data_IF_043861445143
#
_entry.id   IF_043861445143
#
_cell.length_a   1.000
_cell.length_b   1.000
_cell.length_c   1.000
_cell.angle_alpha   90.00
_cell.angle_beta   90.00
_cell.angle_gamma   90.00
#
_symmetry.space_group_name_H-M   'P 1'
#
loop_
_entity.id
_entity.type
_entity.pdbx_description
1 polymer ?
#
# COMPACT_ATOMS: atom_id res chain seq x y z
N UNK A 1 3.56 -69.62 -9.39
CA UNK A 1 3.25 -67.98 -9.07
C UNK A 1 2.02 -68.33 -8.33
N UNK A 2 1.95 -68.73 -6.68
CA UNK A 2 0.95 -68.82 -5.42
C UNK A 2 2.09 -69.02 -4.30
N UNK A 3 2.92 -67.94 -4.28
CA UNK A 3 4.10 -68.06 -3.02
C UNK A 3 3.98 -66.66 -2.81
N UNK A 4 4.19 -65.84 -3.48
CA UNK A 4 4.67 -64.12 -3.53
C UNK A 4 3.08 -63.17 -2.71
N UNK A 5 1.61 -63.95 -3.31
CA UNK A 5 0.77 -63.28 -3.13
C UNK A 5 -0.21 -63.24 -1.14
N UNK A 6 0.74 -64.43 -0.45
CA UNK A 6 0.37 -64.16 0.77
C UNK A 6 1.06 -63.40 1.77
N UNK A 7 2.49 -62.81 1.41
CA UNK A 7 2.92 -61.98 2.29
C UNK A 7 2.35 -60.35 2.14
N UNK A 8 1.79 -60.11 0.99
CA UNK A 8 1.43 -58.64 0.53
C UNK A 8 0.36 -58.70 1.24
N UNK A 9 -0.82 -59.44 1.56
CA UNK A 9 -1.77 -59.56 1.96
C UNK A 9 -2.28 -59.44 3.85
N UNK A 10 -1.14 -59.84 4.55
CA UNK A 10 -0.85 -59.92 5.08
C UNK A 10 -0.11 -58.33 5.83
N UNK A 11 0.48 -57.85 5.32
CA UNK A 11 1.26 -56.24 5.34
C UNK A 11 0.16 -55.50 5.06
N UNK A 12 -1.30 -55.92 4.11
CA UNK A 12 -2.13 -54.32 3.95
C UNK A 12 -3.45 -54.89 4.99
N UNK A 13 -3.55 -56.12 5.81
CA UNK A 13 -4.15 -56.54 6.84
C UNK A 13 -3.64 -55.19 8.02
N UNK A 14 -2.43 -55.53 8.55
CA UNK A 14 -1.43 -55.27 9.50
C UNK A 14 -1.56 -53.58 9.44
N UNK A 15 -1.56 -52.90 8.19
CA UNK A 15 -1.82 -51.63 7.93
C UNK A 15 -2.85 -50.88 8.26
N UNK A 16 -4.00 -51.86 7.74
CA UNK A 16 -5.18 -51.41 7.97
C UNK A 16 -5.71 -50.96 9.50
N UNK A 17 -5.46 -52.26 9.79
CA UNK A 17 -5.93 -52.19 11.64
C UNK A 17 -4.86 -51.29 12.36
N UNK A 18 -3.62 -50.58 11.82
CA UNK A 18 -3.23 -49.46 12.52
C UNK A 18 -3.69 -48.14 12.11
N UNK A 19 -4.23 -48.02 11.06
CA UNK A 19 -4.83 -46.60 10.31
C UNK A 19 -6.01 -46.83 11.32
N UNK A 20 -6.87 -47.90 11.32
CA UNK A 20 -8.47 -47.87 11.77
C UNK A 20 -7.99 -47.63 13.69
N UNK A 21 -7.09 -47.92 14.11
CA UNK A 21 -6.78 -47.79 15.58
C UNK A 21 -6.18 -46.42 15.95
N UNK A 22 -5.90 -45.48 14.63
CA UNK A 22 -5.14 -44.41 14.93
C UNK A 22 -6.37 -43.70 14.30
N UNK A 23 -7.36 -43.85 13.90
CA UNK A 23 -8.60 -43.05 13.47
C UNK A 23 -9.47 -42.79 14.21
N UNK A 24 -9.76 -43.72 15.14
CA UNK A 24 -11.01 -44.14 16.28
C UNK A 24 -10.82 -43.13 17.35
N UNK A 25 -9.53 -42.64 17.98
CA UNK A 25 -9.49 -41.78 19.11
C UNK A 25 -10.14 -40.10 18.74
N UNK A 26 -9.85 -39.89 17.90
CA UNK A 26 -10.10 -38.65 17.36
C UNK A 26 -11.90 -37.91 17.70
N UNK A 27 -12.84 -38.86 18.04
CA UNK A 27 -13.88 -37.83 18.04
C UNK A 27 -14.66 -38.58 19.72
N UNK A 28 -14.68 -38.01 20.74
CA UNK A 28 -15.63 -37.78 21.76
C UNK A 28 -14.73 -37.29 22.81
N UNK A 29 -14.93 -35.78 22.80
CA UNK A 29 -14.39 -35.57 23.81
C UNK A 29 -14.31 -33.78 23.15
N UNK A 30 -15.43 -33.18 23.19
CA UNK A 30 -15.05 -31.22 22.44
C UNK A 30 -14.04 -30.70 24.01
N UNK A 31 -13.42 -30.40 23.27
CA UNK A 31 -12.72 -28.71 23.67
C UNK A 31 -14.01 -28.21 24.23
N UNK A 32 -14.10 -28.66 25.33
CA UNK A 32 -14.90 -27.34 26.01
C UNK A 32 -13.89 -26.35 25.82
N UNK A 33 -14.57 -24.93 25.51
CA UNK A 33 -13.81 -23.75 25.60
C UNK A 33 -14.21 -23.61 27.16
N UNK A 34 -13.40 -24.07 27.85
CA UNK A 34 -13.11 -23.70 29.26
C UNK A 34 -13.06 -21.85 29.11
N UNK A 35 -13.99 -21.29 29.36
CA UNK A 35 -14.10 -19.87 29.31
C UNK A 35 -12.92 -19.46 30.76
N UNK A 36 -11.54 -19.44 30.45
CA UNK A 36 -10.90 -18.78 31.23
C UNK A 36 -12.24 -17.85 32.50
N UNK A 37 -12.77 -18.46 33.86
CA UNK A 37 -12.99 -17.56 34.58
C UNK A 37 -12.17 -16.65 35.21
N UNK A 38 -12.00 -15.79 34.55
CA UNK A 38 -11.50 -14.67 35.35
C UNK A 38 -11.96 -14.89 36.89
N UNK A 39 -11.29 -14.97 37.73
CA UNK A 39 -11.19 -14.60 39.50
C UNK A 39 -11.37 -13.38 39.53
N UNK A 40 -11.78 -12.21 38.66
CA UNK A 40 -11.64 -10.66 38.81
C UNK A 40 -13.53 -10.88 39.13
N UNK A 41 -13.69 -9.64 40.20
CA UNK A 41 -14.89 -9.57 40.53
C UNK A 41 -15.16 -8.18 39.55
N UNK A 42 -14.39 -7.98 39.43
CA UNK A 42 -14.57 -5.89 38.23
C UNK A 42 -15.31 -6.48 37.14
N UNK A 43 -14.62 -7.75 36.38
CA UNK A 43 -15.39 -7.50 35.17
C UNK A 43 -16.80 -8.62 35.41
N UNK A 44 -16.37 -9.48 36.06
CA UNK A 44 -17.75 -10.59 36.06
C UNK A 44 -19.47 -9.45 36.77
N UNK A 45 -19.06 -8.40 37.58
CA UNK A 45 -20.06 -7.50 37.82
C UNK A 45 -20.25 -6.68 36.72
N UNK A 46 -19.70 -5.88 36.12
CA UNK A 46 -19.36 -4.93 35.20
C UNK A 46 -19.79 -5.42 33.94
N UNK A 47 -19.78 -6.86 33.67
CA UNK A 47 -19.95 -7.65 32.47
C UNK A 47 -22.16 -7.49 32.73
N UNK A 48 -22.75 -7.87 33.65
CA UNK A 48 -23.61 -7.61 33.65
C UNK A 48 -24.42 -6.42 33.87
N UNK A 49 -23.73 -5.52 34.11
CA UNK A 49 -24.06 -3.87 33.98
C UNK A 49 -24.92 -3.47 32.97
N UNK A 50 -25.62 -2.73 33.20
CA UNK A 50 -25.84 -1.71 31.91
C UNK A 50 -25.07 0.01 31.75
N UNK A 51 -25.77 0.46 30.71
CA UNK A 51 -24.91 2.08 30.48
C UNK A 51 -23.74 2.16 30.60
N UNK A 52 -23.23 3.30 31.03
CA UNK A 52 -21.82 3.60 30.84
C UNK A 52 -21.10 2.37 31.90
N UNK A 53 -21.37 1.74 32.44
CA UNK A 53 -20.72 0.74 33.21
C UNK A 53 -20.66 -0.36 33.13
N UNK A 54 -21.09 -1.05 31.50
CA UNK A 54 -20.98 -2.01 31.22
C UNK A 54 -19.54 -2.44 30.64
N UNK A 55 -19.19 -3.39 31.08
CA UNK A 55 -18.15 -3.67 29.73
C UNK A 55 -18.62 -4.97 29.19
N UNK A 56 -18.07 -4.61 27.43
CA UNK A 56 -18.38 -5.68 26.58
C UNK A 56 -17.49 -6.64 26.75
N UNK A 57 -18.29 -7.77 25.77
CA UNK A 57 -17.15 -8.88 25.16
C UNK A 57 -16.46 -8.68 24.35
N UNK A 58 -16.85 -7.49 24.11
CA UNK A 58 -15.83 -7.01 22.20
C UNK A 58 -15.03 -6.05 22.74
N UNK A 59 -14.76 -5.75 24.24
CA UNK A 59 -13.54 -4.82 25.21
C UNK A 59 -12.52 -5.66 25.51
N UNK A 60 -12.39 -5.64 26.54
CA UNK A 60 -11.19 -5.77 26.97
C UNK A 60 -11.16 -7.01 27.13
N UNK A 61 -11.92 -8.17 26.53
CA UNK A 61 -11.72 -9.73 26.62
C UNK A 61 -10.55 -9.49 25.52
N UNK A 62 -10.77 -9.10 24.19
CA UNK A 62 -10.47 -9.30 23.15
C UNK A 62 -9.38 -8.51 23.30
N UNK A 63 -8.68 -7.79 23.70
CA UNK A 63 -7.64 -6.18 24.39
C UNK A 63 -6.05 -7.49 24.67
N UNK A 64 -4.98 -7.05 24.01
CA UNK A 64 -4.10 -7.39 24.18
C UNK A 64 -3.81 -7.28 25.58
N UNK A 65 -3.99 -7.05 26.65
CA UNK A 65 -3.59 -6.36 28.18
C UNK A 65 -4.30 -7.45 28.94
N UNK A 66 -5.95 -8.22 28.27
CA UNK A 66 -6.50 -9.14 28.89
C UNK A 66 -5.70 -10.29 28.35
N UNK A 67 -4.92 -10.70 27.19
CA UNK A 67 -4.45 -11.98 27.20
C UNK A 67 -3.10 -11.99 27.76
N UNK A 68 -2.33 -10.88 28.20
CA UNK A 68 -0.96 -10.76 28.68
C UNK A 68 -1.41 -10.80 30.51
N UNK A 69 -2.70 -10.86 30.55
CA UNK A 69 -2.92 -11.22 32.42
C UNK A 69 -3.34 -9.45 32.91
N UNK A 70 -3.41 -8.80 32.16
CA UNK A 70 -3.48 -7.44 32.95
C UNK A 70 -4.99 -7.07 33.13
N UNK A 71 -5.42 -6.89 34.36
CA UNK A 71 -7.01 -6.83 35.16
C UNK A 71 -7.02 -5.22 35.08
N UNK A 72 -8.26 -5.07 35.51
CA UNK A 72 -9.06 -4.03 35.36
C UNK A 72 -8.47 -3.01 36.87
N UNK A 73 -8.37 -3.60 37.63
CA UNK A 73 -7.82 -2.78 38.93
C UNK A 73 -6.17 -2.47 38.37
N UNK A 74 -5.49 -3.00 37.84
CA UNK A 74 -4.21 -2.39 37.44
C UNK A 74 -4.07 -1.28 36.41
N UNK A 75 -5.19 -1.20 36.40
CA UNK A 75 -5.13 0.45 35.38
C UNK A 75 -6.34 1.23 36.37
N UNK A 76 -7.16 0.34 37.10
CA UNK A 76 -8.31 1.66 37.55
C UNK A 76 -8.20 1.36 39.14
N UNK A 77 -7.09 0.29 39.71
CA UNK A 77 -7.00 0.38 41.21
C UNK A 77 -8.42 -0.62 41.70
N UNK A 78 -8.47 -0.81 42.90
CA UNK A 78 -9.71 -1.65 43.63
C UNK A 78 -8.96 -2.86 44.12
N UNK A 79 -9.56 -3.93 44.10
CA UNK A 79 -9.69 -5.05 44.62
C UNK A 79 -10.88 -6.13 44.03
N UNK A 80 -10.08 -7.12 42.48
CA UNK A 80 -10.64 -7.78 42.22
C UNK A 80 -11.07 -9.18 42.71
N UNK A 81 -11.17 -9.44 43.74
CA UNK A 81 -11.30 -10.16 45.00
C UNK A 81 -12.68 -9.99 46.10
N UNK A 82 -13.04 -8.67 45.67
CA UNK A 82 -14.07 -8.33 46.88
C UNK A 82 -15.66 -8.15 45.25
N UNK A 83 -16.53 -9.09 46.19
CA UNK A 83 -17.88 -8.85 44.81
C UNK A 83 -18.54 -7.83 45.44
N UNK A 84 -18.70 -6.95 46.47
CA UNK A 84 -19.31 -5.71 46.55
C UNK A 84 -19.17 -4.74 46.25
N UNK A 85 -19.41 -3.40 45.89
CA UNK A 85 -18.72 -2.23 45.58
C UNK A 85 -17.76 -1.66 46.27
N UNK A 86 -17.47 -2.11 47.62
CA UNK A 86 -16.75 -1.71 48.60
C UNK A 86 -15.32 -2.38 47.74
N UNK A 87 -15.49 -2.82 46.66
CA UNK A 87 -13.88 -3.12 45.52
C UNK A 87 -13.58 -1.90 45.10
N UNK A 88 -14.10 -0.84 44.71
CA UNK A 88 -13.95 0.21 44.46
C UNK A 88 -13.84 1.25 44.97
N UNK A 89 -13.54 1.20 46.76
CA UNK A 89 -13.35 2.36 47.21
C UNK A 89 -11.66 2.79 47.42
N UNK A 90 -11.86 3.89 48.13
CA UNK A 90 -10.33 4.79 48.09
C UNK A 90 -9.13 3.77 49.34
N UNK A 91 -9.79 2.82 50.13
CA UNK A 91 -9.04 1.62 50.66
C UNK A 91 -8.54 0.95 49.99
N UNK A 92 -8.39 0.64 48.55
CA UNK A 92 -8.12 -0.41 47.40
C UNK A 92 -7.11 1.12 46.52
N UNK A 93 -7.50 2.07 46.62
CA UNK A 93 -6.38 2.74 45.65
C UNK A 93 -7.46 2.95 44.00
N UNK A 94 -8.95 2.71 44.35
CA UNK A 94 -9.16 2.64 43.60
C UNK A 94 -9.45 4.02 42.58
N UNK A 95 -9.15 4.45 41.64
CA UNK A 95 -9.22 5.63 41.00
C UNK A 95 -10.11 6.32 40.02
N UNK A 96 -10.85 5.62 39.65
CA UNK A 96 -11.80 5.61 38.74
C UNK A 96 -11.23 5.26 37.15
N UNK A 97 -12.05 6.50 36.39
CA UNK A 97 -11.84 6.58 35.13
C UNK A 97 -10.39 7.57 34.92
N UNK A 98 -9.23 6.92 34.51
CA UNK A 98 -8.05 8.14 34.73
C UNK A 98 -8.55 9.16 33.72
N UNK A 99 -8.58 10.54 34.38
CA UNK A 99 -8.63 11.95 33.43
C UNK A 99 -7.23 11.78 32.14
N UNK A 100 -7.73 12.94 31.34
CA UNK A 100 -6.77 13.00 29.97
C UNK A 100 -5.45 13.19 30.99
N UNK A 101 -5.12 13.53 31.67
CA UNK A 101 -3.58 14.04 32.33
C UNK A 101 -3.05 12.66 33.00
N UNK A 102 -3.37 11.80 33.66
CA UNK A 102 -3.12 10.49 34.41
C UNK A 102 -2.87 9.77 32.66
N UNK A 103 -3.28 9.74 32.02
CA UNK A 103 -3.15 8.71 31.08
C UNK A 103 -2.12 8.20 31.05
N UNK A 104 -1.24 9.32 29.84
CA UNK A 104 0.17 9.02 29.74
C UNK A 104 1.39 8.18 30.89
N UNK A 105 1.04 8.46 31.94
CA UNK A 105 1.87 8.27 33.22
C UNK A 105 1.54 6.83 33.66
N UNK A 106 0.33 6.89 33.55
CA UNK A 106 -0.31 5.39 33.82
C UNK A 106 -0.08 4.30 32.72
N UNK A 107 0.00 4.90 31.33
CA UNK A 107 0.59 4.21 30.51
C UNK A 107 1.97 3.50 30.29
N UNK A 108 2.84 4.67 30.98
CA UNK A 108 4.36 4.60 31.33
C UNK A 108 4.65 3.85 32.09
N UNK A 109 3.95 3.73 33.23
CA UNK A 109 4.42 2.90 34.29
C UNK A 109 4.82 1.53 34.08
N UNK A 110 4.34 1.03 33.07
CA UNK A 110 4.62 -0.33 32.39
C UNK A 110 5.45 -0.16 31.08
N UNK A 111 4.82 0.79 30.21
CA UNK A 111 5.32 0.72 28.79
C UNK A 111 7.16 1.70 28.84
N UNK A 112 7.44 2.23 29.80
CA UNK A 112 8.27 2.65 29.71
C UNK A 112 9.25 2.22 30.83
N UNK A 113 8.81 0.93 31.47
CA UNK A 113 9.52 -0.09 31.91
C UNK A 113 10.44 -1.35 31.34
N UNK A 114 12.03 -0.97 30.99
CA UNK A 114 12.65 -2.15 30.06
C UNK A 114 12.48 -3.52 30.52
N UNK A 115 12.23 -3.49 31.88
CA UNK A 115 12.61 -4.77 32.46
C UNK A 115 11.28 -5.69 32.32
N UNK A 116 10.15 -4.87 32.56
CA UNK A 116 8.48 -5.23 31.79
C UNK A 116 8.67 -5.15 30.59
N UNK A 117 8.61 -4.97 29.59
CA UNK A 117 8.57 -4.37 28.17
C UNK A 117 9.59 -5.63 27.41
N UNK A 118 10.93 -6.12 28.03
CA UNK A 118 11.96 -7.01 27.00
C UNK A 118 11.43 -8.26 26.77
N UNK A 119 10.36 -8.60 27.31
CA UNK A 119 9.84 -9.99 27.41
C UNK A 119 8.96 -9.94 25.97
N UNK A 120 7.67 -8.97 25.77
CA UNK A 120 7.10 -8.62 24.67
C UNK A 120 7.99 -7.72 23.55
N UNK A 121 9.06 -7.59 23.51
CA UNK A 121 10.15 -7.23 22.39
C UNK A 121 9.60 -5.27 22.25
N UNK A 122 8.56 -5.00 23.02
CA UNK A 122 8.77 -4.02 22.74
C UNK A 122 9.88 -2.69 23.06
N UNK A 123 9.67 -1.50 22.96
CA UNK A 123 10.10 -0.73 23.11
C UNK A 123 9.88 -0.21 24.36
N UNK A 124 10.61 0.76 25.11
CA UNK A 124 10.03 1.74 26.56
C UNK A 124 10.08 3.39 26.21
N UNK A 125 10.75 4.09 25.02
CA UNK A 125 10.62 5.44 24.59
C UNK A 125 9.26 5.75 24.43
N UNK A 126 8.51 5.47 24.15
CA UNK A 126 7.06 6.32 23.36
C UNK A 126 6.84 7.35 24.47
N UNK A 127 7.02 7.35 26.26
CA UNK A 127 5.89 7.91 26.97
C UNK A 127 7.19 9.37 26.55
N UNK A 128 8.56 9.34 26.38
CA UNK A 128 9.54 10.15 26.43
C UNK A 128 9.61 10.83 25.06
N UNK A 129 8.88 10.09 23.58
CA UNK A 129 8.24 10.66 23.05
C UNK A 129 7.52 11.23 22.72
N UNK A 130 6.30 10.85 23.48
CA UNK A 130 5.21 11.76 23.83
C UNK A 130 5.72 13.52 23.97
N UNK A 131 6.29 13.22 25.19
CA UNK A 131 6.33 14.20 25.35
C UNK A 131 6.72 15.40 24.26
N UNK A 132 7.76 15.14 23.54
CA UNK A 132 7.82 15.80 22.20
C UNK A 132 7.03 16.06 21.54
N UNK A 133 5.69 15.72 21.36
CA UNK A 133 4.91 15.73 20.77
C UNK A 133 4.22 16.97 20.67
N UNK A 134 3.25 17.18 19.94
CA UNK A 134 2.73 19.07 20.13
C UNK A 134 1.22 18.26 20.76
N UNK A 135 1.07 17.18 20.36
CA UNK A 135 -0.08 16.67 22.02
C UNK A 135 0.26 17.18 23.19
N UNK A 136 1.62 16.24 23.34
CA UNK A 136 2.11 15.89 25.02
C UNK A 136 2.78 17.64 25.28
N UNK A 137 3.03 18.14 24.60
CA UNK A 137 3.31 19.69 24.75
C UNK A 137 2.05 20.60 25.51
N UNK A 138 1.01 20.15 24.79
CA UNK A 138 -0.15 21.04 25.05
C UNK A 138 -0.76 20.15 26.23
N UNK A 139 -0.60 18.72 26.47
CA UNK A 139 -1.59 18.73 27.47
C UNK A 139 -0.81 18.94 29.04
N UNK A 140 1.07 18.98 28.81
CA UNK A 140 1.35 19.90 29.91
C UNK A 140 1.45 20.90 30.00
N UNK A 141 1.04 21.92 29.15
CA UNK A 141 0.14 22.90 29.41
C UNK A 141 -1.02 23.21 30.09
N UNK A 142 -1.55 22.29 30.31
CA UNK A 142 -3.15 22.08 30.67
C UNK A 142 -4.25 21.92 30.27
N UNK A 143 -4.15 21.37 28.41
CA UNK A 143 -5.31 21.35 27.75
C UNK A 143 -5.58 20.20 27.54
N UNK A 144 -6.88 19.11 28.06
CA UNK A 144 -7.46 18.21 28.31
C UNK A 144 -8.17 18.01 26.38
N UNK A 145 -8.14 18.40 25.44
CA UNK A 145 -8.63 18.48 24.44
C UNK A 145 -7.69 17.56 23.40
N UNK A 146 -6.14 17.78 23.58
CA UNK A 146 -5.61 16.79 22.93
C UNK A 146 -5.14 15.67 23.40
N UNK A 147 -5.04 14.29 21.66
CA UNK A 147 -4.91 12.91 22.38
C UNK A 147 -3.62 12.69 22.65
N UNK A 148 -4.17 12.00 23.77
CA UNK A 148 -3.24 11.49 24.76
C UNK A 148 -3.18 9.67 24.18
N UNK A 149 -2.86 8.91 24.58
CA UNK A 149 -2.26 7.29 24.61
C UNK A 149 -3.28 6.59 24.05
N UNK A 150 -4.68 6.58 24.79
CA UNK A 150 -5.75 6.01 24.62
C UNK A 150 -6.59 6.61 23.31
N UNK A 151 -6.43 7.87 22.83
CA UNK A 151 -6.82 8.80 21.78
C UNK A 151 -6.56 7.56 20.34
N UNK A 152 -5.43 7.27 20.55
CA UNK A 152 -4.87 6.04 19.44
C UNK A 152 -5.07 4.66 19.54
N UNK A 153 -4.66 4.41 20.92
CA UNK A 153 -4.72 2.89 20.96
C UNK A 153 -6.13 2.63 21.57
N UNK A 154 -6.80 3.31 21.84
CA UNK A 154 -8.21 2.65 22.43
C UNK A 154 -8.10 2.80 24.01
N UNK A 155 -9.00 1.89 24.88
CA UNK A 155 -9.03 2.44 26.17
C UNK A 155 -9.33 0.84 26.41
N UNK A 156 -10.56 0.14 26.53
CA UNK A 156 -10.89 -1.36 26.77
C UNK A 156 -10.42 -2.50 25.90
N UNK A 157 -10.25 -1.75 24.20
CA UNK A 157 -10.07 -3.04 23.44
C UNK A 157 -8.60 -2.50 22.66
N UNK A 158 -7.72 -2.41 23.60
CA UNK A 158 -6.52 -2.26 22.78
C UNK A 158 -5.56 -3.72 22.45
N UNK A 159 -5.76 -3.14 21.04
CA UNK A 159 -5.27 -4.33 20.02
C UNK A 159 -3.40 -4.38 19.97
N UNK A 160 -2.61 -5.34 19.40
CA UNK A 160 -1.51 -5.32 18.95
C UNK A 160 -1.78 -4.07 17.74
N UNK A 161 -0.55 -3.25 17.57
CA UNK A 161 -0.42 -2.47 16.39
C UNK A 161 -0.09 -3.74 14.86
N UNK A 162 -0.23 -5.17 14.99
CA UNK A 162 0.21 -5.99 13.47
C UNK A 162 -1.36 -6.37 13.89
N UNK A 163 -2.44 -6.46 14.29
CA UNK A 163 -3.87 -6.50 14.03
C UNK A 163 -4.07 -5.81 13.06
N UNK A 164 -4.93 -6.15 12.17
CA UNK A 164 -5.67 -5.69 10.90
C UNK A 164 -6.98 -4.46 12.05
N UNK A 165 -7.48 -5.02 12.86
CA UNK A 165 -8.42 -4.48 13.72
C UNK A 165 -7.88 -3.61 14.67
N UNK A 166 -6.90 -3.16 14.18
CA UNK A 166 -6.01 -2.41 15.92
C UNK A 166 -6.63 -0.66 14.71
N UNK A 167 -6.89 0.67 15.59
CA UNK A 167 -6.82 2.03 15.19
C UNK A 167 -5.85 2.33 14.76
N UNK A 168 -4.55 1.54 15.32
CA UNK A 168 -2.96 1.96 14.85
C UNK A 168 -2.51 0.95 14.45
N UNK A 169 -3.45 0.06 13.40
CA UNK A 169 -3.36 -0.75 12.16
C UNK A 169 -2.48 0.03 11.06
N UNK A 170 -1.58 -0.11 10.14
CA UNK A 170 -0.85 0.62 9.16
C UNK A 170 -1.81 1.43 8.47
N UNK A 171 -3.17 0.93 8.13
CA UNK A 171 -3.99 0.90 7.06
C UNK A 171 -4.70 2.25 7.44
N UNK A 172 -4.83 1.85 8.77
CA UNK A 172 -6.29 2.85 9.99
C UNK A 172 -5.88 3.68 10.33
N UNK A 173 -4.56 3.99 10.41
CA UNK A 173 -3.87 5.53 10.88
C UNK A 173 -4.45 6.85 10.30
N UNK A 174 -5.05 6.45 9.35
CA UNK A 174 -5.67 8.05 8.81
C UNK A 174 -6.56 8.31 9.33
N UNK A 175 -7.45 7.20 9.59
CA UNK A 175 -8.74 7.44 10.25
C UNK A 175 -9.25 7.80 11.61
N UNK A 176 -7.88 6.98 12.58
CA UNK A 176 -7.57 7.12 13.94
C UNK A 176 -6.88 8.66 13.99
N UNK A 177 -6.43 9.30 13.27
CA UNK A 177 -5.91 10.68 13.15
C UNK A 177 -7.52 12.07 12.62
N UNK A 178 -7.60 10.98 11.31
CA UNK A 178 -9.20 11.99 11.47
C UNK A 178 -10.29 12.21 12.33
N UNK A 179 -10.73 11.19 13.76
CA UNK A 179 -11.54 11.47 15.08
C UNK A 179 -11.29 12.83 15.20
N UNK A 180 -9.80 13.79 15.03
CA UNK A 180 -10.00 14.54 16.32
C UNK A 180 -9.54 15.66 14.61
N UNK A 181 -8.88 15.19 13.32
CA UNK A 181 -8.18 16.25 12.86
C UNK A 181 -9.29 16.47 11.24
N UNK A 182 -10.49 15.87 11.36
CA UNK A 182 -11.19 15.62 10.66
C UNK A 182 -12.43 16.61 11.24
N UNK A 183 -12.04 17.21 12.21
CA UNK A 183 -13.37 18.02 13.36
C UNK A 183 -13.23 19.33 13.08
N UNK A 184 -13.93 19.82 12.18
CA UNK A 184 -13.99 21.46 12.25
C UNK A 184 -13.79 22.41 13.38
N UNK A 185 -14.65 22.15 14.07
CA UNK A 185 -15.22 22.47 15.91
C UNK A 185 -13.96 22.50 16.63
N UNK A 186 -13.32 21.53 16.64
CA UNK A 186 -11.82 21.06 17.00
C UNK A 186 -10.74 21.51 16.77
N UNK A 187 -10.89 21.15 15.47
CA UNK A 187 -9.21 21.42 14.97
C UNK A 187 -9.19 23.64 14.60
N UNK A 188 -10.21 24.23 14.62
CA UNK A 188 -10.57 25.79 14.67
C UNK A 188 -9.66 26.29 15.93
N UNK A 189 -10.01 25.68 16.77
CA UNK A 189 -9.39 25.87 18.12
C UNK A 189 -7.81 26.01 17.85
N UNK A 190 -7.70 25.48 17.49
CA UNK A 190 -5.85 25.13 17.09
C UNK A 190 -5.22 26.02 15.56
N UNK A 191 -6.09 26.58 14.55
CA UNK A 191 -5.95 27.44 13.85
C UNK A 191 -5.35 26.23 12.70
N UNK A 192 -6.02 25.01 12.82
CA UNK A 192 -5.30 23.50 12.07
C UNK A 192 -6.35 23.66 10.90
N UNK A 193 -6.70 23.47 9.90
CA UNK A 193 -7.33 23.37 8.69
C UNK A 193 -8.13 21.74 9.09
N UNK A 194 -9.41 21.26 8.68
CA UNK A 194 -9.67 20.15 9.31
C UNK A 194 -10.21 18.72 7.40
N UNK A 195 -9.68 19.44 6.54
CA UNK A 195 -9.35 18.67 4.93
C UNK A 195 -8.63 17.66 4.74
N UNK A 196 -7.56 17.79 5.84
CA UNK A 196 -6.13 16.86 5.32
C UNK A 196 -6.51 15.94 5.43
N UNK A 197 -7.66 14.79 5.56
CA UNK A 197 -7.94 13.67 5.82
C UNK A 197 -8.31 13.40 4.54
N UNK A 198 -9.21 14.39 3.72
CA UNK A 198 -9.63 14.24 2.71
C UNK A 198 -9.18 14.12 1.64
N UNK A 199 -7.88 15.43 1.54
CA UNK A 199 -6.72 15.96 0.72
C UNK A 199 -6.35 14.50 0.39
N UNK A 200 -5.60 14.21 1.64
CA UNK A 200 -4.89 12.88 1.45
C UNK A 200 -5.43 11.56 0.99
N UNK A 201 -6.71 11.09 1.39
CA UNK A 201 -7.60 10.60 0.95
C UNK A 201 -7.86 10.41 -0.95
N UNK A 202 -8.24 11.47 -0.92
CA UNK A 202 -7.67 11.94 -2.88
C UNK A 202 -6.85 11.57 -2.95
N UNK A 203 -5.57 12.04 -2.67
CA UNK A 203 -4.16 11.91 -3.17
C UNK A 203 -3.70 10.47 -3.34
N UNK A 204 -2.45 10.67 -4.46
CA UNK A 204 -1.74 9.34 -4.86
C UNK A 204 -1.71 8.68 -4.00
N UNK A 205 -0.66 8.49 -2.55
CA UNK A 205 -0.48 7.81 -1.38
C UNK A 205 -1.47 7.13 -0.77
N UNK A 206 -2.47 8.15 -0.49
CA UNK A 206 -4.11 7.39 -0.36
C UNK A 206 -4.62 6.49 -0.92
N UNK A 207 -4.54 6.65 -2.23
CA UNK A 207 -5.26 5.95 -3.02
C UNK A 207 -4.37 4.57 -3.16
N UNK A 208 -3.39 4.06 -2.97
CA UNK A 208 -2.39 2.97 -2.75
C UNK A 208 -3.34 2.67 -1.48
N UNK A 209 -3.04 3.55 -0.14
CA UNK A 209 -2.82 2.53 0.93
C UNK A 209 -4.51 2.18 1.13
N UNK A 210 -5.58 2.61 0.73
CA UNK A 210 -6.86 2.26 0.31
C UNK A 210 -7.20 0.84 -0.62
N UNK A 211 -5.91 0.35 -0.93
CA UNK A 211 -5.49 -0.59 -2.13
C UNK A 211 -7.13 0.06 -3.88
N UNK A 212 -6.75 1.31 -3.42
CA UNK A 212 -7.61 1.06 -4.86
C UNK A 212 -6.42 1.76 -6.38
N UNK A 213 -4.91 1.45 -6.11
CA UNK A 213 -4.08 1.22 -7.52
C UNK A 213 -4.04 -0.06 -7.30
N UNK A 214 -4.15 -0.76 -8.24
CA UNK A 214 -3.95 -1.66 -8.65
C UNK A 214 -2.15 -2.36 -8.48
N UNK A 215 -1.93 -3.21 -8.62
CA UNK A 215 -0.58 -3.86 -8.26
C UNK A 215 0.98 -3.24 -7.13
N UNK A 216 0.13 -2.42 -6.28
CA UNK A 216 0.39 -1.49 -4.90
C UNK A 216 0.16 -2.30 -4.16
N UNK A 217 1.03 -2.58 -3.14
CA UNK A 217 0.93 -2.55 -2.06
C UNK A 217 0.59 -1.77 -0.69
N UNK A 218 -0.89 -1.62 -0.26
CA UNK A 218 -0.79 -1.32 0.82
C UNK A 218 0.03 -0.71 2.16
N UNK A 219 0.76 -1.55 2.03
CA UNK A 219 1.37 -1.88 3.61
C UNK A 219 2.81 -0.97 3.17
N UNK A 220 2.83 -0.37 2.45
CA UNK A 220 4.58 -0.09 2.26
C UNK A 220 4.50 1.69 1.73
N UNK A 221 3.04 2.11 1.52
CA UNK A 221 2.86 3.44 1.21
C UNK A 221 2.95 3.87 2.58
N UNK A 222 3.64 5.42 2.68
CA UNK A 222 3.26 6.45 3.88
C UNK A 222 1.91 6.62 4.39
N UNK A 223 2.10 6.96 5.51
CA UNK A 223 0.55 7.18 6.02
C UNK A 223 0.86 8.32 7.13
N UNK A 224 0.04 8.79 7.84
CA UNK A 224 -0.03 10.44 8.33
C UNK A 224 0.74 10.01 9.32
N UNK A 225 0.87 9.30 9.90
CA UNK A 225 2.19 9.22 11.11
C UNK A 225 3.67 8.43 10.67
N UNK A 226 3.77 8.17 9.21
CA UNK A 226 5.27 8.44 8.07
C UNK A 226 5.70 9.42 8.31
N UNK A 227 4.46 10.38 8.23
CA UNK A 227 5.24 12.12 7.71
C UNK A 227 5.32 12.87 9.30
N UNK A 228 4.47 12.49 9.96
CA UNK A 228 4.16 13.47 11.02
C UNK A 228 5.11 12.76 12.54
N UNK A 229 5.21 11.70 12.22
CA UNK A 229 5.92 10.77 13.39
C UNK A 229 4.01 10.32 14.04
N UNK A 230 4.91 9.60 14.99
CA UNK A 230 4.28 8.38 15.83
C UNK A 230 3.68 8.43 17.08
N UNK A 231 4.75 8.42 17.86
CA UNK A 231 4.44 8.89 19.02
C UNK A 231 5.33 10.30 19.57
N UNK A 232 5.55 10.60 19.06
CA UNK A 232 6.79 12.18 18.68
C UNK A 232 5.59 13.01 17.72
N UNK A 233 4.59 12.56 17.70
CA UNK A 233 3.56 13.54 16.56
C UNK A 233 3.66 15.12 16.85
N UNK A 234 4.82 15.50 15.34
CA UNK A 234 4.40 16.44 15.27
C UNK A 234 4.69 17.05 13.79
N UNK A 235 3.99 17.95 13.19
CA UNK A 235 4.36 18.62 11.64
C UNK A 235 5.79 19.09 11.65
N UNK A 236 6.21 18.39 10.45
CA UNK A 236 7.91 18.31 10.40
C UNK A 236 8.28 20.21 9.94
N UNK A 237 9.14 20.04 10.65
CA UNK A 237 10.16 21.37 9.97
C UNK A 237 10.15 21.83 8.67
N UNK A 238 10.40 22.82 8.42
CA UNK A 238 10.69 23.65 6.78
C UNK A 238 11.65 22.95 6.05
N UNK A 239 12.92 22.94 6.75
CA UNK A 239 13.69 21.88 6.97
C UNK A 239 14.01 21.03 6.85
N UNK A 240 13.37 20.19 7.19
CA UNK A 240 12.82 18.51 7.38
C UNK A 240 11.81 17.76 6.49
N UNK A 241 11.39 19.21 5.81
CA UNK A 241 10.78 18.33 4.63
C UNK A 241 11.06 17.68 3.49
N UNK A 242 12.41 17.96 3.00
CA UNK A 242 12.79 16.82 2.12
C UNK A 242 13.27 15.69 2.35
N UNK A 243 13.95 15.63 3.79
CA UNK A 243 14.25 14.37 4.32
C UNK A 243 12.72 13.50 4.84
N UNK A 244 11.41 13.96 4.94
CA UNK A 244 10.62 13.20 5.02
C UNK A 244 10.23 12.26 3.88
N UNK A 245 10.52 13.33 2.77
CA UNK A 245 9.88 12.35 1.37
C UNK A 245 11.13 11.69 0.82
N UNK A 246 12.66 12.11 0.88
CA UNK A 246 13.97 11.15 0.41
C UNK A 246 13.99 9.76 1.44
N UNK A 247 13.29 10.01 2.35
CA UNK A 247 13.56 8.06 2.73
C UNK A 247 13.13 7.31 2.22
N UNK A 248 11.51 7.61 1.53
CA UNK A 248 11.68 6.88 0.43
C UNK A 248 11.95 7.19 -1.60
N UNK A 249 11.83 8.56 -1.04
CA UNK A 249 12.13 8.88 -2.59
C UNK A 249 13.66 9.10 -2.87
N UNK A 250 14.47 8.24 -2.21
CA UNK A 250 15.72 8.83 -2.01
C UNK A 250 16.62 9.12 -3.60
N UNK A 251 16.27 8.11 -4.95
CA UNK A 251 16.62 8.71 -5.69
C UNK A 251 16.34 10.07 -6.37
N UNK A 252 15.00 10.41 -6.21
CA UNK A 252 14.92 11.92 -6.38
C UNK A 252 15.28 12.68 -5.65
N UNK A 253 15.58 12.46 -4.53
CA UNK A 253 16.24 13.60 -3.41
C UNK A 253 17.47 13.93 -3.35
N UNK A 254 18.03 12.76 -4.50
CA UNK A 254 19.85 12.96 -4.59
C UNK A 254 20.05 14.16 -5.45
N UNK A 255 18.39 13.60 -6.59
CA UNK A 255 18.99 14.40 -7.99
C UNK A 255 18.81 15.82 -7.47
N UNK A 256 17.24 15.86 -6.66
CA UNK A 256 17.15 17.35 -6.36
C UNK A 256 18.06 18.10 -5.73
N UNK A 257 18.72 17.81 -4.85
CA UNK A 257 20.29 17.65 -3.56
C UNK A 257 21.34 18.68 -4.91
N UNK A 258 21.66 17.75 -6.32
CA UNK A 258 22.49 18.50 -7.16
C UNK A 258 21.98 19.23 -8.01
N UNK A 259 20.65 19.73 -8.06
CA UNK A 259 20.55 20.62 -8.53
C UNK A 259 20.44 21.72 -8.16
N UNK A 260 20.13 23.43 -9.23
CA UNK A 260 19.64 24.42 -8.45
C UNK A 260 18.89 24.89 -7.27
N UNK A 261 17.58 24.03 -6.98
CA UNK A 261 16.90 24.14 -5.73
C UNK A 261 17.51 23.50 -5.03
N UNK A 262 18.03 22.56 -4.90
CA UNK A 262 18.67 21.91 -3.87
C UNK A 262 19.77 22.74 -3.01
N UNK A 263 20.44 23.67 -3.72
CA UNK A 263 21.33 24.39 -3.63
C UNK A 263 20.79 25.60 -3.07
N UNK A 264 19.94 25.84 -3.76
CA UNK A 264 18.77 27.17 -3.21
C UNK A 264 18.16 27.15 -1.61
N UNK A 265 17.57 25.65 -1.16
CA UNK A 265 16.91 25.33 0.27
C UNK A 265 17.60 25.50 0.77
N UNK A 266 19.63 25.55 0.37
CA UNK A 266 20.27 25.85 1.90
C UNK A 266 20.47 26.90 2.42
N UNK A 267 20.13 28.27 1.34
CA UNK A 267 20.60 29.23 1.52
C UNK A 267 19.01 30.06 1.81
N UNK A 268 17.73 29.46 1.63
CA UNK A 268 16.92 30.48 1.84
C UNK A 268 15.89 29.22 2.39
N UNK A 269 16.02 28.03 2.67
CA UNK A 269 14.83 26.69 3.03
C UNK A 269 14.05 26.50 1.91
N UNK A 270 13.97 27.17 0.67
CA UNK A 270 12.74 27.18 -0.22
C UNK A 270 14.02 27.24 -1.94
N UNK A 271 13.11 26.22 -2.77
CA UNK A 271 11.80 25.38 -2.62
C UNK A 271 11.56 23.87 -2.08
N UNK A 272 11.21 23.33 -1.42
CA UNK A 272 10.55 22.23 -1.02
C UNK A 272 9.80 21.12 -2.12
N UNK A 273 9.69 19.88 -1.37
CA UNK A 273 9.24 18.97 -2.55
C UNK A 273 8.13 19.32 -1.94
N UNK A 274 7.70 20.15 -1.24
CA UNK A 274 5.75 20.10 -1.21
C UNK A 274 5.39 21.35 -1.64
N UNK A 275 6.38 22.32 -1.94
CA UNK A 275 5.86 23.75 -3.06
C UNK A 275 5.86 23.59 -4.46
N UNK A 276 5.96 21.93 -4.86
CA UNK A 276 5.43 22.12 -6.54
C UNK A 276 4.91 21.00 -6.37
N UNK A 277 4.54 19.79 -5.38
CA UNK A 277 3.93 18.68 -5.03
C UNK A 277 2.72 18.37 -4.50
N UNK A 278 2.29 19.50 -3.36
CA UNK A 278 1.47 19.59 -2.13
C UNK A 278 2.04 18.80 -1.02
N UNK A 279 1.27 18.79 -0.21
CA UNK A 279 1.70 18.00 1.03
C UNK A 279 0.80 16.79 1.64
N UNK A 280 -0.30 17.01 1.31
CA UNK A 280 -1.02 15.81 1.59
C UNK A 280 -2.03 15.48 0.73
N UNK A 281 -2.42 15.85 -0.22
CA UNK A 281 -2.87 15.89 -1.36
C UNK A 281 -1.78 14.52 -2.52
N UNK A 282 -1.17 15.78 -2.47
CA UNK A 282 0.39 14.57 -3.06
C UNK A 282 -0.26 13.14 -4.50
N UNK A 283 -0.59 14.53 -5.60
CA UNK A 283 -1.59 13.86 -6.87
C UNK A 283 0.03 13.50 -7.41
N UNK A 284 -0.11 12.11 -8.09
CA UNK A 284 0.69 11.51 -8.86
C UNK A 284 1.38 12.73 -10.23
N UNK A 285 2.74 12.69 -9.84
CA UNK A 285 3.21 13.94 -10.72
C UNK A 285 3.19 13.57 -12.24
N UNK A 286 2.46 14.69 -13.02
CA UNK A 286 2.91 14.15 -14.58
C UNK A 286 3.38 15.27 -15.28
N UNK A 287 4.07 15.29 -16.55
CA UNK A 287 4.66 16.04 -17.33
C UNK A 287 4.09 17.62 -17.52
N UNK A 288 2.88 18.22 -17.15
CA UNK A 288 1.96 19.60 -16.95
C UNK A 288 2.45 20.16 -16.05
N UNK A 289 3.39 19.83 -14.94
CA UNK A 289 3.85 20.45 -14.18
C UNK A 289 4.99 21.46 -14.40
N UNK A 290 5.60 21.11 -15.89
CA UNK A 290 6.49 21.86 -16.34
C UNK A 290 6.10 23.34 -17.08
N UNK A 291 4.51 23.47 -17.37
CA UNK A 291 4.20 24.26 -17.97
C UNK A 291 2.85 25.39 -17.65
N UNK A 292 2.84 25.08 -16.49
CA UNK A 292 2.33 25.92 -15.91
C UNK A 292 2.47 26.77 -15.26
N UNK A 293 1.78 28.44 -14.98
CA UNK A 293 2.32 29.00 -13.51
C UNK A 293 1.50 28.63 -12.67
N UNK A 294 0.86 27.82 -12.76
CA UNK A 294 -0.48 27.85 -10.94
C UNK A 294 1.06 27.48 -9.80
N UNK A 295 0.37 27.82 -8.38
CA UNK A 295 1.47 27.18 -8.09
C UNK A 295 1.88 25.33 -8.19
N UNK A 296 2.97 25.60 -7.77
CA UNK A 296 3.70 23.59 -7.73
C UNK A 296 4.24 23.85 -9.12
N UNK A 297 4.15 24.70 -10.08
CA UNK A 297 4.54 24.54 -11.49
C UNK A 297 5.72 25.61 -11.95
N UNK A 298 6.11 25.29 -12.96
CA UNK A 298 7.93 26.03 -12.63
C UNK A 298 7.24 27.52 -13.56
N UNK A 299 6.70 28.08 -14.09
CA UNK A 299 6.34 29.05 -14.20
C UNK A 299 5.83 30.04 -13.43
N UNK A 300 5.47 29.55 -11.84
CA UNK A 300 5.34 30.15 -10.65
C UNK A 300 6.29 31.37 -10.10
N UNK A 301 7.74 30.32 -10.21
CA UNK A 301 8.23 30.95 -9.75
C UNK A 301 9.54 31.70 -11.14
N UNK A 302 9.60 30.79 -11.97
CA UNK A 302 10.59 31.14 -13.47
C UNK A 302 9.54 31.87 -14.76
N UNK A 303 9.36 33.16 -14.76
CA UNK A 303 9.31 33.57 -16.18
C UNK A 303 9.53 33.01 -17.67
N UNK A 304 8.90 32.81 -18.42
CA UNK A 304 9.05 31.77 -20.01
C UNK A 304 10.20 32.10 -20.81
N UNK A 305 10.60 33.76 -19.98
CA UNK A 305 11.85 33.88 -20.94
C UNK A 305 13.43 33.73 -20.24
N UNK A 306 12.75 33.39 -19.27
CA UNK A 306 14.58 32.95 -18.18
C UNK A 306 14.66 31.30 -18.90
N UNK A 307 16.15 31.26 -18.23
CA UNK A 307 16.72 30.07 -18.62
C UNK A 307 16.29 28.91 -18.21
N UNK A 308 16.33 28.96 -16.84
CA UNK A 308 15.66 27.80 -15.74
C UNK A 308 14.21 27.12 -16.44
N UNK A 309 13.42 28.07 -17.13
CA UNK A 309 12.04 27.69 -17.80
C UNK A 309 11.98 27.24 -18.83
N UNK A 310 13.16 27.12 -19.32
CA UNK A 310 13.90 26.72 -21.28
C UNK A 310 14.42 25.49 -20.26
N UNK A 311 15.45 25.36 -19.37
CA UNK A 311 15.27 23.94 -18.89
C UNK A 311 14.17 22.54 -18.36
N UNK A 312 13.41 23.51 -18.16
CA UNK A 312 11.98 22.89 -17.72
C UNK A 312 11.69 21.76 -18.97
N UNK A 313 11.19 22.99 -20.05
CA UNK A 313 10.33 22.37 -20.85
C UNK A 313 11.48 21.98 -21.57
N UNK A 314 12.77 21.68 -21.78
CA UNK A 314 13.43 20.70 -22.51
C UNK A 314 13.26 19.61 -21.96
N UNK A 315 13.71 19.28 -20.92
CA UNK A 315 13.15 18.05 -19.86
C UNK A 315 11.96 17.63 -20.09
N UNK A 316 11.07 18.22 -20.55
CA UNK A 316 9.36 17.79 -20.66
C UNK A 316 9.03 16.81 -22.27
N UNK A 317 9.72 18.15 -23.04
CA UNK A 317 10.10 17.26 -24.39
C UNK A 317 10.71 15.95 -24.33
N UNK A 318 11.96 15.88 -23.88
CA UNK A 318 12.40 14.34 -23.56
C UNK A 318 11.65 13.15 -22.77
N UNK A 319 11.04 13.59 -21.79
CA UNK A 319 10.59 12.94 -21.29
C UNK A 319 8.90 12.50 -21.95
N UNK A 320 8.43 12.93 -22.72
CA UNK A 320 6.93 12.73 -23.56
C UNK A 320 7.79 12.24 -24.57
N UNK A 321 9.01 12.42 -25.27
CA UNK A 321 9.35 11.81 -26.41
C UNK A 321 9.12 9.91 -25.92
N UNK A 322 9.82 10.20 -24.91
CA UNK A 322 9.89 8.56 -24.20
C UNK A 322 8.85 7.66 -24.30
N UNK A 323 7.85 8.28 -23.40
CA UNK A 323 6.55 8.27 -22.78
C UNK A 323 5.41 7.85 -23.57
N UNK A 324 5.63 8.61 -24.58
CA UNK A 324 4.32 8.41 -25.97
C UNK A 324 4.93 7.33 -26.63
N UNK A 325 6.71 6.90 -26.99
CA UNK A 325 6.79 5.68 -28.17
C UNK A 325 6.66 4.84 -26.91
N UNK A 326 6.87 4.37 -25.57
CA UNK A 326 6.46 3.32 -24.63
C UNK A 326 5.11 3.22 -24.73
N UNK A 327 4.12 3.81 -24.69
CA UNK A 327 2.82 4.19 -24.80
C UNK A 327 2.14 3.33 -25.82
N UNK A 328 2.72 3.79 -26.86
CA UNK A 328 2.66 3.11 -28.41
C UNK A 328 2.83 1.76 -28.73
N UNK A 329 4.37 1.88 -28.23
CA UNK A 329 4.72 0.30 -28.14
C UNK A 329 4.59 -0.91 -27.26
N UNK A 330 3.92 -0.54 -26.22
CA UNK A 330 3.31 -1.10 -25.29
C UNK A 330 2.08 -1.52 -25.92
N UNK A 331 1.53 -0.74 -26.41
CA UNK A 331 -0.26 -0.97 -27.43
C UNK A 331 -0.12 -2.38 -28.37
N UNK A 332 0.72 -1.84 -29.11
CA UNK A 332 1.02 -2.89 -30.09
C UNK A 332 1.50 -4.08 -29.30
N UNK A 333 2.30 -4.64 -28.34
CA UNK A 333 2.91 -5.40 -27.71
C UNK A 333 1.53 -6.25 -27.67
N UNK A 334 0.72 -5.48 -26.46
CA UNK A 334 -0.66 -6.04 -26.08
C UNK A 334 -1.94 -6.59 -27.02
N UNK A 335 -1.50 -6.33 -28.14
CA UNK A 335 -2.06 -6.90 -29.11
C UNK A 335 -1.58 -7.92 -29.67
N UNK A 336 -0.77 -7.67 -30.18
CA UNK A 336 0.64 -8.99 -30.65
C UNK A 336 0.21 -10.18 -29.52
N UNK A 337 0.38 -9.58 -28.32
CA UNK A 337 -0.01 -11.16 -27.28
C UNK A 337 -1.16 -12.20 -27.69
N UNK A 338 -2.36 -11.10 -28.20
CA UNK A 338 -3.50 -12.16 -28.45
C UNK A 338 -3.19 -12.90 -29.64
N UNK A 339 -2.08 -13.06 -30.47
CA UNK A 339 -2.05 -13.69 -31.96
C UNK A 339 -1.73 -14.66 -32.07
N UNK A 340 -0.67 -14.71 -30.91
CA UNK A 340 -0.23 -15.40 -30.70
C UNK A 340 1.47 -15.81 -31.74
N UNK A 341 2.01 -14.98 -31.70
CA UNK A 341 2.83 -14.54 -32.99
C UNK A 341 4.74 -14.62 -31.46
N UNK A 342 5.57 -14.59 -32.42
CA UNK A 342 6.48 -14.99 -31.73
C UNK A 342 7.20 -13.80 -31.22
N UNK A 343 7.57 -13.00 -30.20
CA UNK A 343 6.68 -11.60 -30.25
C UNK A 343 8.05 -11.26 -28.76
N UNK A 344 9.15 -12.39 -28.36
CA UNK A 344 10.45 -12.68 -27.26
C UNK A 344 10.89 -11.19 -27.58
N UNK A 345 11.46 -11.03 -28.03
CA UNK A 345 12.19 -9.94 -28.81
C UNK A 345 11.53 -8.40 -28.84
N UNK A 346 10.13 -8.08 -29.14
CA UNK A 346 9.95 -6.62 -29.30
C UNK A 346 9.09 -6.57 -27.32
N UNK A 347 8.88 -8.10 -26.79
CA UNK A 347 8.64 -7.90 -25.65
C UNK A 347 9.95 -7.16 -24.93
N UNK A 348 11.08 -8.10 -25.24
CA UNK A 348 12.15 -7.49 -24.66
C UNK A 348 12.51 -6.14 -24.58
N UNK A 349 12.32 -5.22 -25.59
CA UNK A 349 12.59 -4.73 -26.07
C UNK A 349 12.01 -2.94 -25.30
N UNK A 350 10.52 -3.51 -25.39
CA UNK A 350 10.07 -2.69 -24.40
C UNK A 350 9.86 -2.52 -23.14
N UNK A 351 10.50 -4.00 -22.75
CA UNK A 351 10.70 -3.65 -21.12
C UNK A 351 12.31 -3.16 -20.64
N UNK A 352 13.05 -2.98 -21.68
CA UNK A 352 14.01 -2.29 -21.69
C UNK A 352 13.71 -0.99 -21.44
N UNK A 353 13.08 -0.72 -22.84
CA UNK A 353 12.90 0.75 -22.88
C UNK A 353 11.47 1.13 -22.13
N UNK A 354 10.86 0.86 -20.89
CA UNK A 354 10.26 0.60 -19.76
C UNK A 354 11.02 1.02 -18.79
N UNK A 355 12.15 0.38 -18.84
CA UNK A 355 13.24 0.71 -17.53
C UNK A 355 13.93 2.18 -17.54
N UNK A 356 14.16 1.96 -18.98
CA UNK A 356 14.81 3.49 -19.09
C UNK A 356 14.19 4.41 -18.96
N UNK A 357 12.36 4.52 -19.28
CA UNK A 357 11.71 5.65 -18.72
C UNK A 357 11.49 5.79 -17.14
N UNK A 358 11.55 4.57 -16.06
CA UNK A 358 11.38 4.43 -15.06
C UNK A 358 12.48 5.62 -14.44
N UNK A 359 13.80 5.27 -15.08
CA UNK A 359 15.26 5.38 -14.66
C UNK A 359 15.23 7.40 -14.70
N UNK A 360 14.68 7.68 -16.02
CA UNK A 360 14.83 9.10 -16.15
C UNK A 360 13.89 9.81 -15.70
N UNK A 361 12.88 9.43 -15.01
CA UNK A 361 11.95 10.59 -14.04
C UNK A 361 12.73 10.74 -13.01
N UNK A 362 13.11 10.40 -12.07
CA UNK A 362 13.84 10.55 -11.15
C UNK A 362 14.54 12.11 -11.63
N UNK A 363 15.47 11.61 -12.14
CA UNK A 363 16.42 12.00 -12.89
C UNK A 363 16.55 14.28 -13.30
N UNK A 364 15.34 14.04 -13.95
CA UNK A 364 14.88 15.84 -13.59
C UNK A 364 14.79 16.66 -13.14
N UNK A 365 14.91 15.37 -11.70
CA UNK A 365 15.24 16.85 -10.46
C UNK A 365 16.60 17.26 -10.22
N UNK A 366 17.43 17.03 -11.00
CA UNK A 366 18.76 17.57 -10.78
C UNK A 366 18.52 19.17 -11.60
N UNK A 367 17.66 19.04 -12.59
CA UNK A 367 17.09 20.25 -13.81
C UNK A 367 18.38 20.53 -14.50
N UNK A 368 18.71 19.18 -15.07
CA UNK A 368 19.92 19.19 -15.98
C UNK A 368 20.03 18.25 -17.05
N UNK A 369 18.96 18.90 -18.44
CA UNK A 369 18.74 17.71 -19.68
C UNK A 369 19.72 16.76 -19.70
N UNK A 370 21.21 17.38 -19.56
CA UNK A 370 22.38 16.44 -20.09
C UNK A 370 22.46 15.18 -18.96
N UNK A 371 22.08 15.08 -18.26
CA UNK A 371 22.08 13.97 -17.31
C UNK A 371 21.07 12.99 -17.81
N UNK A 372 20.12 13.18 -18.90
CA UNK A 372 19.25 12.44 -19.39
C UNK A 372 19.62 11.59 -20.57
N UNK A 373 21.02 12.19 -20.84
CA UNK A 373 21.63 11.95 -22.62
C UNK A 373 21.97 10.00 -22.86
N UNK A 374 22.65 9.81 -21.36
CA UNK A 374 22.41 8.00 -21.84
C UNK A 374 21.01 7.41 -21.80
N UNK A 375 20.39 7.48 -21.03
CA UNK A 375 18.89 6.78 -20.92
C UNK A 375 18.35 7.55 -22.39
N UNK A 376 18.52 8.41 -23.13
CA UNK A 376 17.99 8.50 -24.23
C UNK A 376 18.65 7.91 -25.46
N UNK A 377 19.88 7.31 -25.48
CA UNK A 377 20.63 6.42 -26.46
C UNK A 377 20.04 5.30 -26.15
N UNK A 378 20.04 4.95 -24.95
CA UNK A 378 19.34 3.65 -24.75
C UNK A 378 18.10 3.33 -25.28
N UNK A 379 17.01 4.82 -24.73
CA UNK A 379 15.80 3.96 -25.21
C UNK A 379 15.79 4.59 -27.00
N UNK A 380 16.50 5.29 -27.51
CA UNK A 380 16.12 5.50 -28.76
C UNK A 380 16.83 3.55 -29.57
N UNK A 381 18.07 3.01 -28.97
CA UNK A 381 18.13 1.81 -29.39
C UNK A 381 16.86 0.75 -29.38
N UNK A 382 16.33 1.11 -28.13
CA UNK A 382 15.02 -0.06 -27.67
C UNK A 382 14.11 0.16 -28.81
N UNK A 383 13.49 1.53 -28.54
CA UNK A 383 13.06 2.42 -29.95
C UNK A 383 12.82 1.32 -30.92
N UNK A 384 13.83 1.52 -31.64
CA UNK A 384 14.66 1.13 -33.26
C UNK A 384 14.20 -0.30 -33.52
N UNK A 385 14.94 -1.40 -32.41
CA UNK A 385 14.58 -2.51 -32.22
C UNK A 385 13.42 -2.93 -32.25
N UNK A 386 12.34 -2.19 -31.19
CA UNK A 386 11.03 -2.61 -31.24
C UNK A 386 10.09 -2.42 -32.48
N UNK A 387 10.37 -1.15 -33.39
CA UNK A 387 9.78 -1.05 -34.54
C UNK A 387 10.02 -1.48 -35.38
N UNK A 388 11.63 -2.03 -35.71
CA UNK A 388 12.17 -3.46 -36.75
C UNK A 388 11.01 -4.30 -36.18
N UNK A 389 11.09 -5.18 -35.09
CA UNK A 389 9.97 -6.35 -35.07
C UNK A 389 8.57 -5.64 -35.37
N UNK A 390 8.39 -4.71 -35.22
CA UNK A 390 6.77 -4.32 -35.46
C UNK A 390 6.63 -4.78 -36.87
N UNK A 391 7.88 -4.22 -37.75
CA UNK A 391 7.83 -3.89 -39.12
C UNK A 391 7.66 -5.14 -39.86
N UNK A 392 8.74 -6.19 -39.16
CA UNK A 392 8.77 -7.63 -39.73
C UNK A 392 7.37 -8.36 -39.75
N UNK A 393 6.76 -8.29 -38.13
CA UNK A 393 5.24 -8.63 -37.84
C UNK A 393 4.33 -8.49 -38.95
N UNK A 394 4.51 -7.00 -39.39
CA UNK A 394 3.13 -6.63 -40.21
C UNK A 394 3.67 -6.73 -41.74
N UNK A 395 5.03 -7.37 -42.07
CA UNK A 395 5.12 -8.18 -43.11
C UNK A 395 4.59 -9.09 -43.33
N UNK A 396 5.00 -9.91 -42.04
CA UNK A 396 4.23 -11.36 -42.19
C UNK A 396 2.82 -11.32 -42.29
N UNK A 397 2.11 -10.46 -41.67
CA UNK A 397 0.98 -10.64 -41.84
C UNK A 397 0.24 -10.24 -43.35
N UNK A 398 0.90 -9.42 -43.58
CA UNK A 398 0.53 -8.81 -45.41
C UNK A 398 0.65 -10.20 -46.07
N UNK A 399 1.86 -11.24 -45.96
CA UNK A 399 2.46 -12.18 -46.84
C UNK A 399 1.37 -13.42 -46.36
N UNK A 400 1.00 -13.49 -45.23
CA UNK A 400 -0.27 -14.65 -44.85
C UNK A 400 -1.42 -13.78 -45.79
N UNK A 401 -1.54 -12.75 -45.53
CA UNK A 401 -3.20 -12.80 -46.38
C UNK A 401 -3.07 -12.83 -47.43
N UNK A 402 -2.17 -12.57 -48.82
CA UNK A 402 -1.80 -12.57 -49.57
C UNK A 402 -1.45 -13.77 -50.42
N UNK A 403 -0.97 -14.91 -49.48
CA UNK A 403 -1.33 -16.25 -49.66
C UNK A 403 -2.47 -16.94 -49.37
N UNK A 404 -3.11 -16.29 -48.72
CA UNK A 404 -4.47 -16.97 -48.25
C UNK A 404 -5.09 -16.75 -49.51
N UNK A 405 -5.38 -15.48 -49.93
CA UNK A 405 -6.13 -14.79 -50.57
C UNK A 405 -5.55 -15.42 -52.23
N UNK A 406 -4.39 -16.05 -52.54
CA UNK A 406 -3.97 -16.66 -53.46
C UNK A 406 -4.33 -18.31 -53.55
N UNK A 407 -4.30 -19.06 -52.35
CA UNK A 407 -5.04 -19.89 -51.97
C UNK A 407 -6.15 -20.01 -52.25
N UNK A 408 -6.78 -19.20 -51.86
CA UNK A 408 -8.61 -18.95 -52.13
C UNK A 408 -8.74 -19.01 -53.43
N UNK A 409 -8.29 -17.97 -54.29
CA UNK A 409 -8.07 -18.07 -55.66
C UNK A 409 -8.24 -19.21 -56.39
N UNK A 410 -7.17 -19.70 -55.69
CA UNK A 410 -6.81 -21.19 -56.72
C UNK A 410 -7.68 -22.21 -56.42
N UNK A 411 -8.33 -22.56 -55.26
CA UNK A 411 -9.50 -23.16 -54.38
C UNK A 411 -10.54 -23.12 -55.24
N UNK A 412 -11.00 -22.37 -55.73
CA UNK A 412 -12.23 -21.46 -57.03
C UNK A 412 -12.22 -22.07 -57.93
N UNK A 413 -10.83 -21.51 -58.85
CA UNK A 413 -10.67 -22.04 -60.04
C UNK A 413 -9.96 -23.76 -60.12
N UNK A 414 -9.65 -23.67 -59.47
CA UNK A 414 -9.86 -26.00 -58.75
C UNK A 414 -11.63 -26.65 -59.09
N UNK A 415 -11.98 -25.88 -58.38
CA UNK A 415 -13.43 -25.97 -58.06
C UNK A 415 -14.24 -25.58 -59.25
N UNK A 416 -13.91 -24.74 -60.15
CA UNK A 416 -14.58 -24.18 -61.64
C UNK A 416 -14.12 -25.36 -62.15
N UNK A 417 -12.87 -25.22 -62.72
CA UNK A 417 -12.35 -26.31 -63.48
C UNK A 417 -12.53 -27.53 -63.62
N UNK A 418 -13.39 -28.50 -62.12
CA UNK A 418 -13.89 -30.07 -61.65
C UNK A 418 -15.43 -29.74 -61.87
N UNK A 419 -16.34 -28.72 -61.54
CA UNK A 419 -17.26 -28.49 -61.94
C UNK A 419 -17.39 -28.33 -63.00
N UNK A 420 -16.64 -27.91 -64.58
CA UNK A 420 -16.78 -27.79 -66.11
C UNK A 420 -16.43 -29.14 -66.25
N UNK A 421 -15.59 -30.16 -65.79
CA UNK A 421 -14.86 -31.13 -66.43
C UNK A 421 -16.54 -32.42 -66.05
N UNK A 422 -16.93 -32.14 -64.52
CA UNK A 422 -18.20 -32.56 -64.55
C UNK A 422 -19.63 -32.37 -65.47
N UNK A 423 -19.53 -31.34 -65.72
CA UNK A 423 -20.69 -30.59 -66.52
C UNK A 423 -20.45 -31.75 -68.57
N UNK A 424 -19.20 -31.71 -68.58
CA UNK A 424 -17.97 -32.49 -69.69
C UNK A 424 -18.42 -33.91 -70.14
N UNK A 425 -18.57 -34.68 -68.88
CA UNK A 425 -18.40 -35.84 -68.73
C UNK A 425 -19.95 -36.42 -69.15
N UNK A 426 -20.98 -35.68 -68.17
CA UNK A 426 -22.12 -35.66 -68.51
C UNK A 426 -22.66 -35.49 -69.85
N UNK A 427 -22.23 -34.51 -70.55
CA UNK A 427 -22.56 -34.33 -71.90
C UNK A 427 -21.95 -35.57 -72.97
N UNK A 428 -20.72 -36.34 -72.33
CA UNK A 428 -20.23 -37.21 -73.57
C UNK A 428 -20.83 -38.67 -72.70
N UNK A 429 -21.66 -38.89 -71.69
CA UNK A 429 -22.57 -39.75 -71.25
C UNK A 429 -23.50 -39.61 -72.29
N UNK A 430 -24.50 -38.17 -72.06
CA UNK A 430 -25.65 -38.19 -73.06
C UNK A 430 -25.69 -38.48 -74.44
N UNK A 431 -23.90 -38.61 -75.07
CA UNK A 431 -24.24 -38.61 -76.50
C UNK A 431 -23.93 -39.83 -77.00
N UNK A 432 -23.82 -40.60 -75.82
CA UNK A 432 -23.87 -42.30 -76.36
C UNK A 432 -25.28 -43.17 -75.84
N UNK A 433 -26.21 -42.45 -75.73
CA UNK A 433 -27.29 -43.06 -74.97
C UNK A 433 -28.78 -42.96 -76.15
N UNK A 434 -27.93 -41.87 -77.65
CA UNK A 434 -28.53 -41.61 -78.98
C UNK A 434 -27.66 -42.48 -79.74
#
# INVERSE_FOLDING_TARGET
MMRENRSKRNVAAVVLCVILLMCGVIFTGGIAHGKVETDNSCYNCHYQLGGRMKVSADGWEKSIHRKVGITCDVCHGGNPYITSEDSMSEKYNFRGVPTPFEIPELCGSCHSDVKMMKQYNLRTDQWEEYKTSQHGILLAQGDPNVATCVSCHGTHEIRKKSDPLSSVFHTNVPETCAKCHANEELMSKYGIPANQYDLYRKGYHGKILYGEVEGKNPLLVPNCATCHGIHGARPPGVEEVPNVCGNCHSNIYEYFRMGPHGEAVKETGEPRCVDCHGNHKNDLPTPAMFDGSEEGHCGYCHDESEEAYKVGQELKEKILFVQEKLEELTGVLEEAKKTGKFIDRLESAVTELSAQFVQMRPKTHALNPGILRRNLIDADDQIRIAEEEVEKMRAQDRLRVRVALAGSGLFLILGLLFVAKLFQVRREEGDREE
#
